data_IF_664169139867
#
_entry.id   IF_664169139867
#
_cell.length_a   1.000
_cell.length_b   1.000
_cell.length_c   1.000
_cell.angle_alpha   90.00
_cell.angle_beta   90.00
_cell.angle_gamma   90.00
#
_symmetry.space_group_name_H-M   'P 1'
#
loop_
_entity.id
_entity.type
_entity.pdbx_description
1 polymer ?
#
# COMPACT_ATOMS: atom_id res chain seq x y z
N UNK A 1 -15.52 -24.59 26.70
CA UNK A 1 -14.13 -24.00 26.75
C UNK A 1 -12.77 -23.65 25.73
N UNK A 2 -12.97 -24.72 25.07
CA UNK A 2 -11.86 -24.87 23.72
C UNK A 2 -12.30 -23.89 22.61
N UNK A 3 -13.01 -23.39 22.36
CA UNK A 3 -13.26 -22.80 20.89
C UNK A 3 -13.10 -21.02 21.10
N UNK A 4 -13.37 -20.66 22.28
CA UNK A 4 -12.53 -18.83 22.45
C UNK A 4 -11.23 -19.28 22.33
N UNK A 5 -10.59 -20.02 22.71
CA UNK A 5 -8.59 -20.33 22.44
C UNK A 5 -8.47 -20.23 21.38
N UNK A 6 -9.38 -20.77 20.04
CA UNK A 6 -8.44 -20.82 19.07
C UNK A 6 -8.83 -19.28 18.17
N UNK A 7 -10.19 -18.83 18.56
CA UNK A 7 -10.94 -17.92 17.44
C UNK A 7 -9.68 -16.16 18.11
N UNK A 8 -9.39 -16.51 19.39
CA UNK A 8 -8.27 -15.40 19.83
C UNK A 8 -6.58 -15.77 19.31
N UNK A 9 -6.16 -16.54 19.20
CA UNK A 9 -5.39 -16.77 18.54
C UNK A 9 -5.02 -16.27 16.60
N UNK A 10 -6.44 -16.73 16.29
CA UNK A 10 -6.29 -16.17 15.00
C UNK A 10 -6.06 -14.55 14.86
N UNK A 11 -7.41 -14.14 15.88
CA UNK A 11 -7.31 -12.40 15.58
C UNK A 11 -6.32 -12.06 15.80
N UNK A 12 -5.30 -11.86 16.50
CA UNK A 12 -3.88 -11.56 16.75
C UNK A 12 -2.57 -11.46 15.76
N UNK A 13 -3.05 -12.76 14.81
CA UNK A 13 -1.82 -13.24 14.03
C UNK A 13 -2.44 -12.16 12.41
N UNK A 14 -3.42 -11.91 11.95
CA UNK A 14 -3.93 -11.12 11.06
C UNK A 14 -3.91 -9.94 10.58
N UNK A 15 -3.67 -8.93 11.71
CA UNK A 15 -3.13 -7.84 11.63
C UNK A 15 -1.23 -7.62 11.23
N UNK A 16 -1.04 -8.87 11.86
CA UNK A 16 0.69 -8.86 11.74
C UNK A 16 1.18 -8.78 10.20
N UNK A 17 0.42 -9.84 9.45
CA UNK A 17 0.68 -10.25 7.85
C UNK A 17 0.06 -8.84 7.04
N UNK A 18 -0.79 -7.92 7.30
CA UNK A 18 -0.99 -6.86 7.09
C UNK A 18 0.50 -5.71 7.26
N UNK A 19 0.61 -5.87 8.13
CA UNK A 19 1.90 -4.99 8.70
C UNK A 19 3.23 -5.50 7.64
N UNK A 20 3.32 -6.70 8.17
CA UNK A 20 4.62 -7.37 6.90
C UNK A 20 4.54 -6.90 5.65
N UNK A 21 3.40 -7.67 5.30
CA UNK A 21 3.35 -7.23 3.45
C UNK A 21 3.50 -5.71 3.24
N UNK A 22 3.04 -4.69 3.68
CA UNK A 22 2.88 -3.30 4.14
C UNK A 22 4.61 -2.99 4.45
N UNK A 23 5.16 -3.54 4.90
CA UNK A 23 6.46 -3.46 4.73
C UNK A 23 8.01 -3.95 4.08
N UNK A 24 7.37 -5.06 3.41
CA UNK A 24 7.77 -5.61 1.79
C UNK A 24 7.58 -4.31 1.35
N UNK A 25 6.26 -4.45 0.41
CA UNK A 25 6.28 -3.20 -0.45
C UNK A 25 7.13 -1.64 -0.06
N UNK A 26 6.79 -1.40 0.80
CA UNK A 26 7.48 -0.24 1.33
C UNK A 26 8.65 -0.15 0.93
N UNK A 27 9.88 -1.40 1.66
CA UNK A 27 11.22 -1.82 1.13
C UNK A 27 11.50 -2.03 -0.85
N UNK A 28 10.18 -2.05 -1.11
CA UNK A 28 10.22 -3.00 -3.07
C UNK A 28 10.13 -1.35 -3.31
N UNK A 29 9.45 -0.84 -3.04
CA UNK A 29 8.96 0.97 -3.81
C UNK A 29 10.28 1.83 -3.08
N UNK A 30 10.78 1.79 -1.80
CA UNK A 30 11.95 2.33 -1.66
C UNK A 30 13.26 2.00 -2.52
N UNK A 31 13.52 0.91 -2.87
CA UNK A 31 14.50 0.84 -3.41
C UNK A 31 14.80 0.90 -4.78
N UNK A 32 13.38 0.83 -5.56
CA UNK A 32 13.10 1.48 -6.58
C UNK A 32 12.79 2.43 -6.76
N UNK A 33 12.29 3.41 -6.24
CA UNK A 33 12.38 5.13 -5.53
C UNK A 33 13.98 5.58 -5.64
N UNK A 34 14.70 5.36 -4.78
CA UNK A 34 16.07 4.85 -4.95
C UNK A 34 16.77 5.34 -6.20
N UNK A 35 16.50 3.93 -6.68
CA UNK A 35 16.87 3.62 -8.34
C UNK A 35 16.54 4.59 -9.57
N UNK A 36 15.44 4.87 -9.52
CA UNK A 36 14.71 5.84 -10.47
C UNK A 36 15.48 7.20 -10.20
N UNK A 37 15.42 7.68 -9.03
CA UNK A 37 15.81 8.94 -7.86
C UNK A 37 17.43 9.21 -8.80
N UNK A 38 18.03 7.73 -8.74
CA UNK A 38 19.93 7.85 -9.37
C UNK A 38 20.01 8.08 -10.32
N UNK A 39 18.92 7.50 -11.36
CA UNK A 39 19.57 7.13 -12.80
C UNK A 39 18.94 7.88 -13.85
N UNK A 40 17.35 8.18 -13.44
CA UNK A 40 16.43 8.29 -14.68
C UNK A 40 15.31 9.51 -14.39
N UNK A 41 15.56 10.43 -13.68
CA UNK A 41 14.78 11.48 -13.07
C UNK A 41 14.29 12.19 -13.75
N UNK A 42 15.55 12.89 -15.14
CA UNK A 42 14.80 13.53 -15.52
C UNK A 42 13.87 12.68 -17.45
N UNK A 43 13.80 11.49 -17.19
CA UNK A 43 13.42 10.80 -18.50
C UNK A 43 11.72 10.83 -18.06
N UNK A 44 11.36 10.22 -17.14
CA UNK A 44 9.73 10.72 -16.75
C UNK A 44 9.63 10.77 -15.32
N UNK A 45 9.60 12.45 -14.83
CA UNK A 45 9.50 12.64 -13.45
C UNK A 45 8.20 12.77 -13.19
N UNK A 46 7.43 12.76 -13.50
CA UNK A 46 6.14 12.14 -13.18
C UNK A 46 5.47 11.47 -12.32
N UNK A 47 5.97 9.53 -13.24
CA UNK A 47 6.06 8.39 -12.38
C UNK A 47 6.70 8.50 -11.64
N UNK A 48 8.22 8.52 -11.81
CA UNK A 48 9.32 8.77 -10.40
C UNK A 48 8.41 9.26 -9.33
N UNK A 49 8.18 10.56 -9.11
CA UNK A 49 7.36 10.86 -8.38
C UNK A 49 6.35 10.52 -7.27
N UNK A 50 5.13 9.62 -8.38
CA UNK A 50 4.51 8.26 -7.88
C UNK A 50 5.27 7.50 -6.92
N UNK A 51 6.63 7.05 -7.64
CA UNK A 51 6.64 5.87 -6.85
C UNK A 51 7.47 6.23 -5.43
N UNK A 52 7.70 7.65 -6.03
CA UNK A 52 8.74 8.24 -4.08
C UNK A 52 7.61 8.26 -3.15
N UNK A 53 6.03 8.60 -3.90
CA UNK A 53 4.85 9.05 -3.12
C UNK A 53 4.06 7.92 -2.33
N UNK A 54 4.16 7.02 -3.35
CA UNK A 54 4.19 5.82 -2.53
C UNK A 54 4.87 4.84 -1.81
N UNK A 55 6.01 5.13 -1.84
CA UNK A 55 7.02 4.38 -0.78
C UNK A 55 6.51 5.05 0.84
N UNK A 56 6.79 6.51 0.48
CA UNK A 56 6.12 7.35 1.78
C UNK A 56 4.81 6.98 2.26
N UNK A 57 3.50 6.57 1.79
CA UNK A 57 2.79 5.96 2.07
C UNK A 57 2.71 4.55 2.68
N UNK A 58 3.67 3.58 1.73
CA UNK A 58 4.10 2.02 2.37
C UNK A 58 4.43 2.65 3.99
N UNK A 59 5.53 2.95 3.87
CA UNK A 59 6.06 3.50 5.53
C UNK A 59 5.10 4.14 6.29
N UNK A 60 4.50 5.07 6.56
CA UNK A 60 3.46 5.76 6.78
C UNK A 60 2.34 4.60 7.26
N UNK A 61 2.02 3.61 6.22
CA UNK A 61 1.26 3.06 6.56
C UNK A 61 1.78 1.69 7.31
N UNK A 62 2.80 1.00 7.04
CA UNK A 62 3.59 -0.04 8.47
C UNK A 62 3.41 0.69 9.39
N UNK A 63 4.05 1.82 9.79
CA UNK A 63 4.04 2.11 11.20
C UNK A 63 2.93 2.54 11.87
N UNK A 64 2.00 2.51 11.14
CA UNK A 64 1.04 3.51 11.78
C UNK A 64 -0.14 1.98 11.88
N UNK A 65 -0.35 0.83 10.99
CA UNK A 65 -0.54 -0.33 11.89
C UNK A 65 0.33 -1.21 12.85
N UNK A 66 1.30 -1.23 12.60
CA UNK A 66 2.56 -1.97 13.60
C UNK A 66 2.31 -1.03 14.99
N UNK A 67 1.94 0.31 15.01
CA UNK A 67 1.97 1.29 16.58
C UNK A 67 0.32 1.22 16.43
N UNK A 68 -0.86 0.00 16.46
CA UNK A 68 -2.53 0.50 16.55
C UNK A 68 -2.53 1.56 16.39
N UNK A 69 -2.17 2.67 15.75
CA UNK A 69 -2.07 4.24 15.11
C UNK A 69 -3.59 4.18 14.10
N UNK A 70 -4.70 3.80 14.77
CA UNK A 70 -6.23 2.94 13.65
C UNK A 70 -6.53 4.82 12.79
N UNK A 71 -6.28 5.99 13.32
CA UNK A 71 -6.78 6.90 12.52
C UNK A 71 -6.06 7.06 11.40
N UNK A 72 -4.74 7.15 11.70
CA UNK A 72 -3.51 7.30 10.81
C UNK A 72 -3.69 6.43 9.58
N UNK A 73 -3.67 5.04 10.29
CA UNK A 73 -3.31 3.78 9.30
C UNK A 73 -4.86 4.02 8.56
N UNK A 74 -6.12 4.35 9.04
CA UNK A 74 -7.13 4.30 8.19
C UNK A 74 -7.19 5.69 6.99
N UNK A 75 -6.54 6.87 7.51
CA UNK A 75 -6.26 7.81 6.54
C UNK A 75 -5.63 7.21 5.56
N UNK A 76 -4.21 6.84 5.99
CA UNK A 76 -3.20 6.79 4.66
C UNK A 76 -3.55 5.23 3.85
N UNK A 77 -4.20 4.25 4.50
CA UNK A 77 -4.88 3.13 3.74
C UNK A 77 -5.85 3.62 2.84
N UNK A 78 -6.93 4.77 3.07
CA UNK A 78 -7.50 4.88 1.83
C UNK A 78 -7.34 5.87 1.24
N UNK A 79 -6.00 6.35 1.43
CA UNK A 79 -5.21 7.63 0.31
C UNK A 79 -4.52 6.78 -0.50
N UNK A 80 -3.58 5.67 0.09
CA UNK A 80 -3.32 4.58 -1.01
C UNK A 80 -4.66 3.99 -1.80
N UNK A 81 -5.69 3.04 -1.54
CA UNK A 81 -6.62 3.11 -2.35
C UNK A 81 -7.03 4.19 -3.59
N UNK A 82 -7.36 5.21 -2.85
CA UNK A 82 -7.25 6.49 -4.15
C UNK A 82 -6.00 6.73 -5.17
N UNK A 83 -5.04 6.61 -4.76
CA UNK A 83 -4.00 6.91 -5.15
C UNK A 83 -3.55 5.93 -6.31
N UNK A 84 -3.64 4.42 -6.15
CA UNK A 84 -3.82 3.42 -6.65
C UNK A 84 -5.13 3.02 -8.10
N UNK A 85 -6.25 3.08 -7.47
CA UNK A 85 -7.59 3.73 -8.50
C UNK A 85 -7.11 4.79 -9.35
N UNK A 86 -6.98 6.00 -8.98
CA UNK A 86 -6.66 7.20 -9.75
C UNK A 86 -5.31 7.54 -10.66
N UNK A 87 -3.98 6.84 -10.27
CA UNK A 87 -3.32 6.31 -11.11
C UNK A 87 -3.42 4.75 -11.93
N UNK A 88 -3.97 3.91 -11.54
CA UNK A 88 -4.06 3.27 -12.40
C UNK A 88 -5.20 2.81 -13.38
N UNK A 89 -6.47 4.04 -13.35
CA UNK A 89 -7.25 4.36 -14.61
C UNK A 89 -6.61 5.37 -15.44
N UNK A 90 -5.71 6.10 -14.83
CA UNK A 90 -5.04 7.23 -15.56
C UNK A 90 -4.14 6.90 -16.56
N UNK A 91 -2.84 5.81 -15.85
CA UNK A 91 -2.62 4.53 -16.77
C UNK A 91 -3.03 3.95 -18.37
N UNK A 92 -3.81 3.66 -17.83
CA UNK A 92 -4.79 2.89 -18.80
C UNK A 92 -5.41 4.18 -19.64
N UNK A 93 -5.85 5.17 -19.51
CA UNK A 93 -6.66 6.25 -19.99
C UNK A 93 -5.76 7.36 -21.01
N UNK A 94 -4.65 7.08 -20.60
CA UNK A 94 -3.58 8.67 -20.74
C UNK A 94 -1.91 7.81 -20.75
N UNK A 95 -1.75 6.73 -21.76
CA UNK A 95 -0.85 5.85 -22.07
C UNK A 95 0.16 7.19 -22.52
N UNK A 96 0.40 8.05 -22.76
CA UNK A 96 0.75 9.03 -23.55
C UNK A 96 1.52 10.10 -22.36
N UNK A 97 1.04 10.02 -21.30
CA UNK A 97 1.39 10.64 -20.14
C UNK A 97 2.29 9.94 -19.02
N UNK A 98 2.07 8.38 -19.58
CA UNK A 98 3.18 7.26 -18.36
C UNK A 98 3.94 6.69 -19.23
N UNK A 99 5.14 7.49 -19.94
CA UNK A 99 5.82 6.52 -20.66
C UNK A 99 6.58 5.53 -19.69
N UNK A 100 6.48 6.02 -18.72
CA UNK A 100 7.30 4.47 -17.64
C UNK A 100 6.22 3.99 -16.72
N UNK A 101 6.15 3.36 -16.32
CA UNK A 101 5.47 2.59 -15.05
C UNK A 101 5.25 3.17 -13.45
N UNK A 102 4.65 3.46 -13.01
CA UNK A 102 4.71 3.63 -11.69
C UNK A 102 4.41 2.87 -10.65
N UNK A 103 4.72 2.82 -9.49
CA UNK A 103 4.01 1.58 -8.45
C UNK A 103 2.36 1.36 -9.02
N UNK A 104 1.73 2.32 -8.57
CA UNK A 104 0.25 2.12 -9.04
C UNK A 104 -0.06 2.15 -10.50
N UNK A 105 0.54 1.79 -11.29
CA UNK A 105 0.30 1.60 -12.80
C UNK A 105 -0.77 0.54 -13.01
N UNK A 106 -1.29 0.35 -13.56
CA UNK A 106 -1.93 -0.23 -13.94
C UNK A 106 -2.76 -1.53 -13.02
N UNK A 107 -2.75 -0.41 -11.95
CA UNK A 107 -3.74 -1.00 -10.24
C UNK A 107 -2.76 -1.92 -9.14
N UNK A 108 -1.51 -1.59 -10.32
CA UNK A 108 -0.11 -2.46 -9.23
C UNK A 108 0.08 -3.92 -9.96
N UNK A 109 -0.22 -3.75 -11.76
CA UNK A 109 0.19 -4.81 -11.81
C UNK A 109 1.73 -5.56 -11.70
N UNK A 110 2.44 -4.69 -11.78
CA UNK A 110 4.10 -4.93 -11.63
C UNK A 110 4.48 -5.42 -10.45
N UNK A 111 3.48 -5.48 -9.33
CA UNK A 111 3.21 -5.69 -8.25
C UNK A 111 2.79 -6.96 -7.53
N UNK A 112 1.93 -7.56 -9.16
CA UNK A 112 0.24 -8.66 -9.10
C UNK A 112 -0.80 -8.03 -8.02
N UNK A 113 -1.05 -6.56 -8.37
CA UNK A 113 -2.00 -6.60 -8.00
C UNK A 113 -2.09 -6.30 -6.38
N UNK A 114 -1.08 -6.27 -5.53
CA UNK A 114 -0.73 -6.46 -4.44
C UNK A 114 -1.36 -4.73 -3.47
N UNK A 115 -0.72 -3.47 -4.50
CA UNK A 115 -0.94 -2.41 -4.39
C UNK A 115 -2.24 -1.96 -4.34
N UNK A 116 -3.12 -2.74 -5.08
CA UNK A 116 -5.10 -2.93 -5.23
C UNK A 116 -5.44 -3.54 -4.13
N UNK A 117 -4.97 -4.74 -4.18
CA UNK A 117 -5.62 -5.76 -2.71
C UNK A 117 -5.61 -5.45 -1.50
N UNK A 118 -4.27 -4.82 -0.73
CA UNK A 118 -4.08 -5.24 0.04
C UNK A 118 -4.72 -3.96 1.15
N UNK A 119 -5.05 -2.62 0.50
CA UNK A 119 -5.66 -1.42 1.37
C UNK A 119 -6.99 -1.93 1.20
N UNK A 120 -7.92 -2.24 0.32
CA UNK A 120 -9.04 -3.24 0.22
C UNK A 120 -8.90 -4.46 1.97
N UNK A 121 -7.91 -4.98 1.80
CA UNK A 121 -8.07 -5.71 2.93
C UNK A 121 -7.59 -5.40 4.45
N UNK A 122 -6.60 -3.82 4.35
CA UNK A 122 -6.63 -3.12 5.71
C UNK A 122 -7.50 -2.39 5.88
N UNK A 123 -8.10 -1.58 5.09
CA UNK A 123 -10.01 -1.59 5.31
C UNK A 123 -10.71 -2.25 5.73
N UNK A 124 -11.04 -2.83 5.66
CA UNK A 124 -11.85 -4.01 5.93
C UNK A 124 -11.20 -5.12 7.36
N UNK A 125 -10.37 -5.38 7.36
CA UNK A 125 -9.62 -5.54 8.76
C UNK A 125 -10.11 -4.58 9.70
N UNK A 126 -9.02 -3.02 9.38
CA UNK A 126 -9.90 -1.91 10.31
C UNK A 126 -10.82 -1.78 10.84
N UNK A 127 -12.12 -2.02 10.07
CA UNK A 127 -13.45 -1.92 10.37
C UNK A 127 -13.77 -2.90 11.55
N UNK A 128 -13.24 -3.82 10.67
CA UNK A 128 -13.94 -5.42 11.58
C UNK A 128 -13.40 -5.63 12.95
N UNK A 129 -12.30 -5.05 13.00
CA UNK A 129 -11.53 -4.18 14.67
C UNK A 129 -12.51 -3.56 15.42
N UNK A 130 -13.19 -2.43 14.47
CA UNK A 130 -13.94 -1.27 15.26
C UNK A 130 -14.85 -2.03 16.27
N UNK A 131 -15.28 -3.15 15.83
CA UNK A 131 -16.68 -3.82 16.73
C UNK A 131 -15.91 -4.31 18.04
N UNK A 132 -14.85 -4.87 18.44
CA UNK A 132 -14.29 -5.80 19.58
C UNK A 132 -13.41 -5.21 20.66
N UNK A 133 -13.22 -3.79 20.44
CA UNK A 133 -13.13 -2.49 21.55
C UNK A 133 -14.27 -1.61 21.65
#
# INVERSE_FOLDING_TARGET
>A
MSEKAGRAATSRGFGRVIVFVYGILAFAASGRATFELTTKFSDAPFPYSLSILAAVIYVVATWALATGRRRIALATVSFELLGVLAVGLSSLLATDKFPEASVWSDFGAGYGWVPLVLPMVGLWWLYRTRRVG
#
